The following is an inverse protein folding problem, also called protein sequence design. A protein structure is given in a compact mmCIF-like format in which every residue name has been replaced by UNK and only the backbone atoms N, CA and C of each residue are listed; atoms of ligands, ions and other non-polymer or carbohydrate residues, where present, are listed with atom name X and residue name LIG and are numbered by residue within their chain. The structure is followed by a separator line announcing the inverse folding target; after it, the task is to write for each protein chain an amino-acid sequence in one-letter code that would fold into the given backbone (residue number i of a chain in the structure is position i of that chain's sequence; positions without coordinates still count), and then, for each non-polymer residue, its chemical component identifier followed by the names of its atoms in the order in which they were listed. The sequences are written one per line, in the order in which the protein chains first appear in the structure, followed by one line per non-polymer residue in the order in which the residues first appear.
data_IF_844054609072
#
_entry.id   IF_844054609072
#
_cell.length_a   1.000
_cell.length_b   1.000
_cell.length_c   1.000
_cell.angle_alpha   90.00
_cell.angle_beta   90.00
_cell.angle_gamma   90.00
#
_symmetry.space_group_name_H-M   'P 1'
#
loop_
_entity.id
_entity.type
_entity.pdbx_description
1 polymer ?
#
# COMPACT_ATOMS: atom_id res chain seq x y z
N UNK A 1 8.99 -11.67 14.99
CA UNK A 1 7.93 -10.78 15.17
C UNK A 1 7.29 -11.33 16.09
N UNK A 2 6.70 -10.97 16.88
CA UNK A 2 5.96 -11.84 17.77
C UNK A 2 4.28 -11.61 17.10
N UNK A 3 3.31 -12.74 17.22
CA UNK A 3 2.32 -12.57 16.48
C UNK A 3 1.15 -11.19 17.07
N UNK A 4 0.94 -10.14 16.09
CA UNK A 4 -0.17 -9.10 16.32
C UNK A 4 -1.57 -10.15 16.93
N UNK A 5 -1.83 -9.44 18.38
CA UNK A 5 -3.07 -9.78 18.98
C UNK A 5 -3.67 -9.00 18.36
N UNK A 6 -4.95 -9.26 16.78
CA UNK A 6 -5.43 -8.54 16.14
C UNK A 6 -6.85 -8.64 16.94
N UNK A 7 -7.40 -9.85 18.06
CA UNK A 7 -8.25 -9.95 18.38
C UNK A 7 -8.59 -8.76 19.53
N UNK A 8 -7.58 -8.47 20.12
CA UNK A 8 -7.76 -7.19 20.71
C UNK A 8 -7.68 -5.50 19.98
N UNK A 9 -8.07 -5.35 19.15
CA UNK A 9 -8.26 -4.02 18.35
C UNK A 9 -9.57 -3.89 17.00
N UNK A 10 -9.75 -3.26 17.49
CA UNK A 10 -10.96 -2.78 16.18
C UNK A 10 -10.58 -3.18 14.45
N UNK A 11 -11.60 -3.52 14.08
CA UNK A 11 -11.26 -4.05 12.61
C UNK A 11 -10.12 -2.89 11.64
N UNK A 12 -11.33 -1.47 12.27
CA UNK A 12 -10.66 -0.43 11.39
C UNK A 12 -8.98 0.07 11.39
N UNK A 13 -9.03 -0.56 13.13
CA UNK A 13 -7.49 -0.11 13.92
C UNK A 13 -6.90 -1.40 12.86
N UNK A 14 -6.92 -2.38 12.76
CA UNK A 14 -6.33 -3.57 12.10
C UNK A 14 -6.29 -3.53 10.54
N UNK A 15 -7.22 -2.90 9.83
CA UNK A 15 -7.01 -2.63 8.75
C UNK A 15 -5.91 -1.17 8.58
N UNK A 16 -5.89 -0.92 9.32
CA UNK A 16 -4.97 0.71 8.93
C UNK A 16 -3.29 0.16 9.32
N UNK A 17 -3.63 -0.70 10.56
CA UNK A 17 -2.13 -1.51 11.01
C UNK A 17 -1.69 -2.20 9.76
N UNK A 18 -2.63 -3.08 8.79
CA UNK A 18 -2.17 -3.70 7.98
C UNK A 18 -1.41 -3.12 6.83
N UNK A 19 -2.49 -1.83 6.46
CA UNK A 19 -1.91 -0.85 5.19
C UNK A 19 -0.41 -0.27 5.65
N UNK A 20 -0.82 0.29 6.72
CA UNK A 20 0.35 1.10 7.19
C UNK A 20 1.85 0.06 7.04
N UNK A 21 1.35 -1.17 7.74
CA UNK A 21 2.85 -2.19 7.97
C UNK A 21 3.18 -2.47 6.29
N UNK A 22 2.24 -2.79 5.02
CA UNK A 22 2.94 -2.89 3.91
C UNK A 22 3.52 -1.34 3.71
N UNK A 23 3.19 0.02 3.60
CA UNK A 23 3.90 0.89 3.24
C UNK A 23 5.25 1.32 3.74
N UNK A 24 5.63 0.49 4.78
CA UNK A 24 6.72 0.76 5.84
C UNK A 24 7.89 0.40 5.03
N UNK A 25 8.13 0.02 4.03
CA UNK A 25 9.19 -0.15 3.15
C UNK A 25 9.85 0.14 2.05
N UNK A 26 10.75 0.75 1.97
CA UNK A 26 11.08 1.94 1.08
C UNK A 26 10.77 1.42 -0.77
N UNK A 27 11.21 0.20 -1.19
CA UNK A 27 10.80 -0.15 -2.22
C UNK A 27 9.19 -0.39 -2.65
N UNK A 28 8.89 -0.51 -1.27
CA UNK A 28 6.92 -0.45 -1.47
C UNK A 28 6.50 0.60 -2.10
N UNK A 29 7.03 1.87 -1.15
CA UNK A 29 6.87 3.16 -1.38
C UNK A 29 7.57 3.52 -3.06
N UNK A 30 8.45 2.99 -3.47
CA UNK A 30 8.79 3.37 -4.90
C UNK A 30 7.97 2.92 -5.58
N UNK A 31 7.73 1.42 -5.63
CA UNK A 31 6.13 0.65 -6.42
C UNK A 31 5.29 1.97 -6.38
N UNK A 32 4.73 2.18 -5.90
CA UNK A 32 3.65 3.81 -5.42
C UNK A 32 3.83 4.15 -6.19
N UNK A 33 5.10 5.42 -6.12
CA UNK A 33 5.27 6.35 -6.67
C UNK A 33 5.47 5.85 -8.40
N UNK A 34 5.83 5.20 -8.44
CA UNK A 34 6.02 4.08 -10.10
C UNK A 34 4.42 4.72 -10.27
N UNK A 35 3.43 3.97 -9.93
CA UNK A 35 2.33 3.56 -10.41
C UNK A 35 1.31 4.74 -10.74
N UNK A 36 1.77 5.73 -9.45
CA UNK A 36 1.20 6.81 -9.80
C UNK A 36 1.68 7.89 -10.77
N UNK A 37 2.93 7.61 -11.29
CA UNK A 37 3.10 8.74 -12.39
C UNK A 37 2.75 7.94 -13.76
N UNK A 38 2.60 6.58 -13.63
CA UNK A 38 2.16 6.30 -15.57
C UNK A 38 0.82 6.16 -15.16
N UNK A 39 0.14 6.18 -14.07
CA UNK A 39 -1.28 7.00 -14.07
C UNK A 39 -2.45 5.83 -15.18
N UNK A 40 -2.02 4.65 -15.31
CA UNK A 40 -2.71 3.29 -15.66
C UNK A 40 -2.32 2.08 -15.23
N UNK A 41 -2.72 1.57 -15.13
CA UNK A 41 -2.30 -0.11 -14.76
C UNK A 41 -1.19 -0.76 -15.74
N UNK A 42 0.06 -1.58 -15.06
CA UNK A 42 0.92 -1.56 -15.80
C UNK A 42 0.90 -3.14 -15.94
N UNK A 43 0.98 -3.42 -17.20
CA UNK A 43 1.05 -5.30 -17.65
C UNK A 43 2.59 -5.49 -17.64
N UNK A 44 3.42 -5.68 -16.94
CA UNK A 44 4.92 -6.40 -16.78
C UNK A 44 6.15 -5.47 -16.62
N UNK A 45 7.04 -5.18 -16.57
CA UNK A 45 7.89 -5.41 -15.71
C UNK A 45 8.26 -3.94 -14.97
N UNK A 46 7.68 -3.51 -13.90
CA UNK A 46 7.57 -3.34 -12.66
C UNK A 46 9.44 -3.09 -12.27
N UNK A 47 9.78 -4.69 -12.46
CA UNK A 47 10.79 -5.17 -11.85
C UNK A 47 12.19 -4.33 -12.52
N UNK A 48 12.16 -4.02 -13.57
CA UNK A 48 13.19 -3.03 -13.99
C UNK A 48 12.97 -1.90 -13.81
N UNK A 49 12.13 -1.03 -13.16
CA UNK A 49 12.25 0.01 -12.76
C UNK A 49 12.64 0.23 -11.17
N UNK A 50 13.05 -1.09 -10.68
CA UNK A 50 13.53 -1.01 -9.18
C UNK A 50 15.08 -1.94 -8.99
N UNK A 51 15.96 -1.46 -8.46
CA UNK A 51 17.28 -1.95 -8.52
C UNK A 51 17.43 -3.29 -7.28
N UNK A 52 16.48 -4.34 -7.99
CA UNK A 52 16.10 -5.42 -7.01
C UNK A 52 15.63 -6.21 -7.88
N UNK A 53 16.10 -7.48 -7.14
CA UNK A 53 16.24 -9.33 -8.19
C UNK A 53 14.52 -9.03 -8.07
N UNK A 54 13.91 -9.97 -9.61
CA UNK A 54 12.81 -10.06 -9.68
C UNK A 54 12.19 -11.04 -8.89
N UNK A 55 12.20 -11.72 -8.11
CA UNK A 55 11.56 -12.27 -6.83
C UNK A 55 11.51 -11.48 -5.65
N UNK A 56 12.16 -10.59 -5.17
CA UNK A 56 12.43 -9.62 -4.39
C UNK A 56 11.08 -8.51 -4.78
N UNK A 57 11.13 -8.12 -6.26
CA UNK A 57 9.84 -7.36 -6.57
C UNK A 57 8.48 -7.91 -6.71
N UNK A 58 8.40 -9.07 -7.16
CA UNK A 58 7.57 -10.26 -6.82
C UNK A 58 6.61 -10.55 -5.64
N UNK A 59 7.81 -10.09 -4.39
CA UNK A 59 7.52 -10.08 -2.84
C UNK A 59 6.48 -8.94 -2.78
N UNK A 60 7.25 -8.26 -3.18
CA UNK A 60 6.19 -6.24 -2.78
C UNK A 60 5.12 -6.76 -3.19
N UNK A 61 5.44 -6.75 -4.66
CA UNK A 61 3.64 -6.75 -5.11
C UNK A 61 2.63 -7.44 -4.77
N UNK A 62 3.60 -8.74 -4.17
CA UNK A 62 2.13 -9.46 -3.26
C UNK A 62 2.29 -8.55 -1.97
N UNK A 63 2.88 -8.03 -0.95
CA UNK A 63 2.49 -7.85 0.28
C UNK A 63 1.70 -6.42 -0.20
N UNK A 64 1.98 -5.52 -1.08
CA UNK A 64 1.25 -4.15 -1.42
C UNK A 64 -0.38 -4.58 -1.72
N UNK A 65 -0.52 -5.67 -2.72
CA UNK A 65 -1.81 -6.27 -2.73
C UNK A 65 -2.69 -6.92 -1.91
N UNK A 66 -1.53 -8.04 -1.00
CA UNK A 66 -1.98 -8.50 0.09
C UNK A 66 -2.81 -7.46 1.15
N UNK A 67 -2.25 -6.24 1.05
CA UNK A 67 -2.87 -5.05 1.74
C UNK A 67 -3.71 -4.53 1.47
N UNK A 68 -4.25 -4.22 -0.20
CA UNK A 68 -5.50 -3.64 -0.97
C UNK A 68 -5.03 -2.58 -1.30
N UNK A 69 -3.61 -2.23 -1.26
CA UNK A 69 -2.99 -0.67 -1.47
C UNK A 69 -2.54 -0.69 -3.40
N UNK A 70 -2.57 -1.95 -3.71
CA UNK A 70 -2.93 -2.17 -5.42
C UNK A 70 -3.53 -3.33 -5.69
N UNK A 71 -4.28 -3.43 -6.82
CA UNK A 71 -4.79 -4.24 -7.73
C UNK A 71 -4.32 -4.63 -8.47
N UNK A 72 -4.46 -6.08 -8.74
CA UNK A 72 -3.90 -7.08 -9.97
C UNK A 72 -4.71 -7.94 -10.73
N UNK A 73 -4.76 -7.39 -12.26
CA UNK A 73 -5.27 -8.55 -12.53
C UNK A 73 -4.52 -9.16 -14.04
N UNK A 74 -4.96 -10.55 -14.96
CA UNK A 74 -4.15 -10.81 -15.36
C UNK A 74 -5.10 -10.61 -17.27
N UNK A 75 -3.95 -9.78 -17.72
CA UNK A 75 -4.31 -9.80 -19.03
C UNK A 75 -2.69 -10.61 -20.09
N UNK A 76 -3.61 -11.44 -20.74
CA UNK A 76 -2.96 -12.50 -21.42
C UNK A 76 -1.58 -13.27 -20.66
N UNK A 77 -0.40 -13.14 -20.79
CA UNK A 77 0.52 -13.91 -20.31
C UNK A 77 0.99 -12.72 -18.81
N UNK A 78 0.33 -11.64 -18.72
CA UNK A 78 1.49 -10.70 -17.76
C UNK A 78 0.17 -10.13 -16.55
N UNK A 79 0.76 -9.92 -15.08
CA UNK A 79 -0.24 -9.58 -14.48
C UNK A 79 0.01 -7.90 -14.20
N UNK A 80 -1.51 -7.41 -14.70
CA UNK A 80 -1.13 -5.86 -14.56
C UNK A 80 -1.42 -4.88 -13.54
N UNK A 81 -0.74 -4.35 -12.90
CA UNK A 81 -0.79 -3.91 -11.29
C UNK A 81 -1.11 -2.43 -11.67
N UNK A 82 -2.38 -1.96 -11.11
CA UNK A 82 -2.64 -0.55 -10.43
C UNK A 82 -3.26 -0.32 -9.30
N UNK A 83 -2.82 1.15 -8.80
CA UNK A 83 -3.46 1.67 -7.22
C UNK A 83 -4.78 1.17 -7.00
N UNK A 84 -4.94 0.75 -6.15
CA UNK A 84 -6.68 0.64 -5.61
C UNK A 84 -7.08 1.89 -4.91
N UNK A 85 -7.79 2.65 -5.68
CA UNK A 85 -8.72 4.01 -4.94
C UNK A 85 -9.41 3.96 -3.95
N UNK A 86 -9.96 2.71 -3.27
CA UNK A 86 -10.57 2.80 -2.02
C UNK A 86 -10.00 2.68 -0.75
N UNK A 87 -8.22 2.29 -1.32
CA UNK A 87 -7.74 2.34 -0.31
C UNK A 87 -7.16 3.24 0.17
N UNK A 88 -6.19 3.96 -0.94
CA UNK A 88 -6.07 5.33 -0.92
C UNK A 88 -7.07 6.32 -0.28
N UNK A 89 -8.36 5.71 -0.32
CA UNK A 89 -9.94 7.10 0.09
C UNK A 89 -9.48 6.49 1.96
N UNK A 90 -9.49 5.26 2.20
CA UNK A 90 -9.58 5.01 3.38
C UNK A 90 -8.82 6.03 4.52
N UNK A 91 -7.03 5.53 3.94
CA UNK A 91 -5.70 5.99 4.21
C UNK A 91 -6.41 7.95 4.22
N UNK A 92 -6.68 8.26 3.54
CA UNK A 92 -6.66 9.64 3.44
C UNK A 92 -7.97 10.76 4.52
N UNK A 93 -9.07 9.68 4.21
CA UNK A 93 -9.80 9.61 5.48
C UNK A 93 -9.36 9.30 7.48
N UNK A 94 -8.56 8.53 7.40
CA UNK A 94 -8.03 8.52 8.93
C UNK A 94 -7.11 9.39 8.95
N UNK A 95 -6.17 9.87 8.39
CA UNK A 95 -5.08 11.06 8.51
C UNK A 95 -5.76 12.08 8.38
N UNK A 96 -6.44 12.48 7.81
CA UNK A 96 -7.26 13.33 7.26
C UNK A 96 -7.87 14.20 9.43
N UNK A 97 -8.59 12.93 9.67
CA UNK A 97 -9.14 13.00 10.92
C UNK A 97 -7.65 13.27 12.12
N UNK A 98 -6.65 12.65 11.77
CA UNK A 98 -5.40 12.78 12.75
C UNK A 98 -5.16 14.34 13.13
N UNK A 99 -4.87 14.86 11.33
CA UNK A 99 -4.43 16.09 11.19
C UNK A 99 -5.55 17.60 11.69
N UNK A 100 -6.95 17.32 11.18
CA UNK A 100 -7.95 17.85 11.78
C UNK A 100 -7.71 17.82 13.43
N UNK A 101 -7.47 16.55 14.36
CA UNK A 101 -7.79 16.45 15.80
C UNK A 101 -6.35 17.42 16.20
N UNK A 102 -5.22 17.36 15.84
CA UNK A 102 -3.99 17.74 16.02
C UNK A 102 -3.72 19.19 15.85
N UNK A 103 -4.83 19.70 14.79
CA UNK A 103 -4.80 21.12 14.24
C UNK A 103 -5.51 22.43 15.22
N UNK A 104 -6.75 21.56 15.96
CA UNK A 104 -7.60 21.85 16.23
C UNK A 104 -7.18 21.88 17.75
N UNK A 105 -6.00 21.10 18.03
CA UNK A 105 -5.87 20.43 19.52
C UNK A 105 -4.39 21.90 19.65
N UNK A 106 -4.80 22.97 20.61
CA UNK A 106 -4.08 23.99 21.25
C UNK A 106 -3.44 22.87 22.47
N UNK A 107 -2.57 22.34 21.94
CA UNK A 107 -1.59 21.43 22.82
C UNK A 107 -0.22 21.80 23.01
N UNK A 108 0.01 22.44 24.60
CA UNK A 108 1.04 23.01 25.15
C UNK A 108 2.44 23.27 24.12
#
# INVERSE_FOLDING_TARGET
MGATKTEHFTDQQNQIATIAKALGHPARIAVIEYLMKVNECICGDIVNELPLAQPTVSQHLKELKNAGIIKGNIEGNSICYCIDEKTIEILNVYFSKIVEAVSKAKCC
#
